data_IF_298142948937
#
_entry.id   IF_298142948937
#
_cell.length_a   1.000
_cell.length_b   1.000
_cell.length_c   1.000
_cell.angle_alpha   90.00
_cell.angle_beta   90.00
_cell.angle_gamma   90.00
#
_symmetry.space_group_name_H-M   'P 1'
#
loop_
_entity.id
_entity.type
_entity.pdbx_description
1 polymer ?
#
# COMPACT_ATOMS: atom_id res chain seq x y z
N UNK A 1 9.80 12.66 -19.63
CA UNK A 1 10.23 11.54 -20.09
C UNK A 1 11.27 12.33 -20.73
N UNK A 2 12.64 12.18 -21.48
CA UNK A 2 13.44 12.52 -21.79
C UNK A 2 13.02 12.00 -23.56
N UNK A 3 13.35 13.05 -24.49
CA UNK A 3 13.02 13.14 -26.03
C UNK A 3 14.11 13.00 -26.60
N UNK A 4 14.70 12.59 -27.57
CA UNK A 4 15.50 12.61 -28.52
C UNK A 4 15.99 14.27 -28.86
N UNK A 5 15.06 15.24 -28.77
CA UNK A 5 15.79 16.36 -28.87
C UNK A 5 16.07 16.76 -27.66
N UNK A 6 16.43 16.45 -26.62
CA UNK A 6 16.93 16.47 -25.17
C UNK A 6 18.19 15.70 -25.13
N UNK A 7 18.64 15.29 -25.74
CA UNK A 7 20.19 14.69 -26.14
C UNK A 7 21.17 15.48 -25.82
N UNK A 8 21.21 16.63 -26.67
CA UNK A 8 21.87 17.54 -26.23
C UNK A 8 22.26 18.13 -25.20
N UNK A 9 21.04 18.78 -24.84
CA UNK A 9 20.86 19.44 -23.63
C UNK A 9 21.08 18.20 -22.22
N UNK A 10 21.04 17.07 -22.34
CA UNK A 10 21.28 16.05 -21.11
C UNK A 10 23.04 15.95 -21.30
N UNK A 11 23.45 16.06 -22.55
CA UNK A 11 25.14 15.92 -22.82
C UNK A 11 25.84 16.81 -22.04
N UNK A 12 25.28 17.84 -22.48
CA UNK A 12 25.89 19.78 -22.05
C UNK A 12 25.79 19.67 -20.54
N UNK A 13 24.95 19.08 -19.83
CA UNK A 13 24.51 19.32 -18.18
C UNK A 13 25.76 18.09 -17.89
N UNK A 14 25.65 16.99 -18.57
CA UNK A 14 26.15 15.75 -17.59
C UNK A 14 28.10 16.53 -17.98
N UNK A 15 28.47 17.38 -19.18
CA UNK A 15 30.04 17.75 -19.29
C UNK A 15 30.34 18.80 -18.21
N UNK A 16 28.76 19.66 -17.84
CA UNK A 16 28.94 20.91 -16.75
C UNK A 16 28.83 20.53 -15.63
N UNK A 17 28.60 19.15 -15.25
CA UNK A 17 28.42 18.37 -14.11
C UNK A 17 29.91 17.93 -13.96
N UNK A 18 30.60 17.67 -14.80
CA UNK A 18 32.00 16.69 -15.08
C UNK A 18 33.09 18.17 -14.60
N UNK A 19 32.57 18.98 -15.18
CA UNK A 19 33.53 19.99 -14.93
C UNK A 19 33.57 20.42 -13.40
N UNK A 20 32.83 20.39 -12.59
CA UNK A 20 32.52 20.69 -11.23
C UNK A 20 33.61 20.10 -10.63
N UNK A 21 34.00 18.56 -11.21
CA UNK A 21 34.64 17.72 -10.67
C UNK A 21 35.89 17.41 -10.93
N UNK A 22 36.33 18.29 -12.10
CA UNK A 22 37.68 18.72 -12.74
C UNK A 22 37.78 17.11 -13.93
N UNK A 23 36.20 16.98 -14.34
CA UNK A 23 36.59 15.43 -14.97
C UNK A 23 35.96 15.58 -16.47
N UNK A 24 36.34 15.09 -17.49
CA UNK A 24 35.88 14.82 -18.89
C UNK A 24 34.66 13.88 -18.95
N UNK A 25 33.04 14.02 -18.78
CA UNK A 25 32.49 12.89 -18.97
C UNK A 25 32.47 12.57 -20.58
N UNK A 26 33.15 11.09 -20.62
CA UNK A 26 32.94 10.22 -21.99
C UNK A 26 31.39 10.20 -22.31
N UNK A 27 31.61 9.87 -24.10
CA UNK A 27 30.59 9.68 -25.00
C UNK A 27 29.87 8.24 -24.19
N UNK A 28 30.35 7.14 -23.74
CA UNK A 28 30.09 6.13 -23.58
C UNK A 28 29.15 6.52 -21.99
N UNK A 29 29.93 6.89 -21.08
CA UNK A 29 29.15 7.23 -19.93
C UNK A 29 27.58 7.82 -20.37
N UNK A 30 27.92 9.09 -21.37
CA UNK A 30 27.00 9.95 -21.24
C UNK A 30 25.14 8.90 -22.17
N UNK A 31 26.15 7.79 -22.76
CA UNK A 31 25.00 6.75 -23.36
C UNK A 31 24.83 5.45 -22.39
N UNK A 32 25.70 5.69 -21.58
CA UNK A 32 24.51 4.53 -20.34
C UNK A 32 23.81 5.35 -19.71
N UNK A 33 24.15 6.62 -18.53
CA UNK A 33 23.31 7.40 -18.13
C UNK A 33 21.93 7.45 -19.24
N UNK A 34 21.86 8.24 -20.18
CA UNK A 34 21.01 8.25 -21.15
C UNK A 34 19.80 6.85 -21.23
N UNK A 35 20.42 5.88 -21.42
CA UNK A 35 20.15 4.09 -21.39
C UNK A 35 19.03 4.22 -20.32
N UNK A 36 19.65 4.60 -18.86
CA UNK A 36 19.25 4.10 -17.63
C UNK A 36 18.13 5.70 -17.25
N UNK A 37 18.17 6.46 -17.52
CA UNK A 37 17.46 7.57 -16.82
C UNK A 37 16.26 8.05 -18.23
N UNK A 38 16.57 8.45 -19.35
CA UNK A 38 15.60 8.64 -20.16
C UNK A 38 14.39 8.26 -20.40
N UNK A 39 14.02 7.25 -20.13
CA UNK A 39 12.53 6.72 -19.74
C UNK A 39 11.91 7.01 -18.21
N UNK A 40 12.81 7.25 -17.50
CA UNK A 40 12.26 7.81 -16.07
C UNK A 40 12.15 8.58 -15.85
N UNK A 41 12.56 9.79 -16.07
CA UNK A 41 12.54 11.48 -15.88
C UNK A 41 12.92 12.58 -17.13
N UNK A 42 12.07 14.02 -16.79
CA UNK A 42 12.64 14.65 -17.31
C UNK A 42 13.82 15.59 -17.57
N UNK A 43 14.13 16.22 -17.98
CA UNK A 43 15.24 17.45 -17.98
C UNK A 43 15.76 17.89 -17.25
N UNK A 44 14.48 18.55 -16.61
CA UNK A 44 14.01 19.56 -15.20
C UNK A 44 14.07 18.74 -14.49
N UNK A 45 14.30 17.34 -14.10
CA UNK A 45 13.97 16.75 -12.32
C UNK A 45 15.11 16.38 -12.46
N UNK A 46 16.32 15.86 -13.80
CA UNK A 46 17.72 15.58 -13.57
C UNK A 46 18.38 16.73 -12.98
N UNK A 47 17.83 18.11 -13.61
CA UNK A 47 18.87 19.45 -13.46
C UNK A 47 18.79 19.38 -11.31
N UNK A 48 17.51 19.33 -11.65
CA UNK A 48 17.38 19.54 -9.65
C UNK A 48 17.55 18.52 -8.74
N UNK A 49 17.67 17.39 -9.43
CA UNK A 49 18.94 15.97 -8.63
C UNK A 49 19.89 16.14 -8.64
N UNK A 50 20.42 16.92 -9.69
CA UNK A 50 22.01 17.08 -9.51
C UNK A 50 22.59 18.33 -8.62
N UNK A 51 21.24 19.48 -9.08
CA UNK A 51 21.80 20.48 -8.12
C UNK A 51 22.00 20.17 -6.54
N UNK A 52 20.75 19.10 -6.06
CA UNK A 52 20.40 18.76 -5.02
C UNK A 52 21.77 17.99 -4.32
N UNK A 53 22.23 17.02 -5.10
CA UNK A 53 23.79 16.23 -4.88
C UNK A 53 24.61 17.28 -4.74
N UNK A 54 24.91 17.97 -5.55
CA UNK A 54 25.83 18.79 -5.47
C UNK A 54 25.91 20.18 -3.88
N UNK A 55 24.60 20.07 -3.32
CA UNK A 55 24.62 21.10 -2.06
C UNK A 55 24.78 20.17 -1.21
N UNK A 56 24.56 18.56 -1.43
CA UNK A 56 24.73 18.00 -0.24
C UNK A 56 26.44 17.64 0.12
N UNK A 57 26.66 17.84 1.60
CA UNK A 57 28.03 18.17 1.69
C UNK A 57 29.13 16.70 1.97
N UNK A 58 27.98 15.74 2.57
CA UNK A 58 28.85 14.03 2.25
C UNK A 58 28.47 13.57 1.12
N UNK A 59 27.82 13.64 0.33
CA UNK A 59 27.25 12.98 -1.24
C UNK A 59 27.69 13.89 -2.69
N UNK A 60 27.87 15.34 -2.01
CA UNK A 60 28.21 15.72 -3.17
C UNK A 60 29.69 16.21 -3.25
N UNK A 61 30.79 15.21 -2.55
CA UNK A 61 32.05 15.33 -3.06
C UNK A 61 33.02 14.48 -3.74
N UNK A 62 31.50 13.61 -4.64
CA UNK A 62 31.96 12.68 -5.27
C UNK A 62 30.85 13.03 -6.80
N UNK A 63 31.64 12.52 -7.95
CA UNK A 63 30.58 12.65 -8.95
C UNK A 63 29.60 11.19 -8.48
N UNK A 64 28.46 11.85 -8.78
CA UNK A 64 26.98 11.21 -8.72
C UNK A 64 27.08 9.86 -9.28
N UNK A 65 26.70 8.44 -9.12
CA UNK A 65 26.17 7.64 -10.34
C UNK A 65 24.84 7.57 -10.74
N UNK A 66 24.27 6.65 -11.84
CA UNK A 66 23.21 6.97 -12.01
C UNK A 66 21.98 6.58 -10.58
N UNK A 67 22.95 5.31 -9.97
CA UNK A 67 22.08 5.07 -8.77
C UNK A 67 21.24 6.04 -7.91
N UNK A 68 22.41 7.25 -7.62
CA UNK A 68 22.41 7.74 -6.59
C UNK A 68 21.29 8.72 -7.00
N UNK A 69 20.97 8.84 -7.99
CA UNK A 69 19.94 9.66 -8.85
C UNK A 69 18.53 8.93 -8.91
N UNK A 70 18.50 7.80 -8.77
CA UNK A 70 17.05 7.16 -9.21
C UNK A 70 17.28 6.82 -7.46
N UNK A 71 18.25 6.75 -6.41
CA UNK A 71 17.63 6.61 -4.71
C UNK A 71 17.08 8.13 -4.67
N UNK A 72 17.46 9.29 -5.26
CA UNK A 72 16.39 10.72 -4.85
C UNK A 72 15.39 10.47 -5.50
N UNK A 73 15.19 9.94 -6.80
CA UNK A 73 13.57 9.78 -7.42
C UNK A 73 12.45 9.23 -6.66
N UNK A 74 12.91 7.67 -5.99
CA UNK A 74 12.34 6.93 -5.29
C UNK A 74 12.14 7.77 -4.21
N UNK A 75 12.84 8.15 -3.46
CA UNK A 75 12.46 9.04 -2.11
C UNK A 75 11.31 10.17 -2.39
N UNK A 76 11.40 10.56 -3.38
CA UNK A 76 11.03 11.94 -3.73
C UNK A 76 9.36 11.56 -4.16
N UNK A 77 9.23 10.49 -5.00
CA UNK A 77 7.82 9.64 -4.90
C UNK A 77 6.93 8.94 -3.73
N UNK A 78 7.40 9.27 -2.70
CA UNK A 78 7.01 8.78 -1.45
C UNK A 78 7.30 7.76 -1.01
N UNK A 79 9.08 7.05 -1.47
CA UNK A 79 9.92 6.15 -1.29
C UNK A 79 9.29 4.88 -1.23
N UNK A 80 10.48 3.80 -1.33
CA UNK A 80 9.80 2.49 -0.91
C UNK A 80 10.01 2.76 0.90
N UNK A 81 9.52 2.42 1.97
CA UNK A 81 9.79 2.80 3.41
C UNK A 81 10.56 1.45 3.47
N UNK A 82 11.42 2.01 4.49
CA UNK A 82 12.49 1.37 5.31
C UNK A 82 11.38 -0.13 6.08
N UNK A 83 12.15 -1.19 6.67
CA UNK A 83 11.35 -2.35 6.87
C UNK A 83 10.45 -1.82 8.69
N UNK A 84 10.92 -0.80 9.15
CA UNK A 84 10.33 -0.31 10.73
C UNK A 84 9.30 0.82 10.10
N UNK A 85 9.37 1.97 8.67
CA UNK A 85 8.44 2.45 8.41
C UNK A 85 7.13 1.76 7.69
N UNK A 86 7.92 0.68 7.29
CA UNK A 86 6.86 -0.45 6.45
C UNK A 86 5.66 -1.23 7.70
N UNK A 87 6.47 -1.58 8.41
CA UNK A 87 5.24 -2.11 9.70
C UNK A 87 4.67 -0.99 10.03
N UNK A 88 5.21 0.23 11.01
CA UNK A 88 3.80 1.41 11.27
C UNK A 88 3.07 1.07 10.29
N UNK A 89 2.89 1.46 9.34
CA UNK A 89 1.55 1.19 8.06
C UNK A 89 0.85 -0.06 8.39
N UNK A 90 1.36 -1.22 8.41
CA UNK A 90 1.22 -2.43 8.11
C UNK A 90 0.37 -2.75 9.65
N UNK A 91 0.88 -2.37 10.87
CA UNK A 91 -0.14 -2.65 11.96
C UNK A 91 -1.69 -2.24 11.41
N UNK A 92 -2.16 -1.11 11.32
CA UNK A 92 -3.08 -0.71 11.03
C UNK A 92 -3.95 -1.84 9.86
N UNK A 93 -3.42 -2.59 9.06
CA UNK A 93 -3.72 -3.02 7.93
C UNK A 93 -4.28 -4.23 8.96
N UNK A 94 -4.17 -4.88 10.13
CA UNK A 94 -4.73 -5.84 10.57
C UNK A 94 -6.07 -5.44 11.40
N UNK A 95 -6.77 -4.58 11.08
CA UNK A 95 -7.79 -3.65 11.82
C UNK A 95 -8.65 -3.44 10.48
N UNK A 96 -9.98 -4.20 10.05
CA UNK A 96 -10.54 -4.05 9.72
C UNK A 96 -11.15 -2.80 9.40
N UNK A 97 -11.28 -2.11 10.41
CA UNK A 97 -12.20 -0.54 10.20
C UNK A 97 -10.71 0.29 9.68
N UNK A 98 -9.76 0.02 9.79
CA UNK A 98 -9.13 1.05 9.44
C UNK A 98 -8.67 1.21 8.00
N UNK A 99 -8.58 2.25 7.38
CA UNK A 99 -8.17 2.54 6.28
C UNK A 99 -6.69 3.19 5.72
N UNK A 100 -6.11 2.63 5.23
CA UNK A 100 -4.27 2.41 5.17
C UNK A 100 -3.81 2.75 3.69
N UNK A 101 -2.72 3.66 3.74
CA UNK A 101 -2.13 3.76 2.38
C UNK A 101 -0.72 3.22 2.33
N UNK A 102 -0.98 1.86 1.52
CA UNK A 102 0.28 0.95 1.91
C UNK A 102 0.36 0.52 0.56
N UNK A 103 1.48 0.06 0.53
CA UNK A 103 2.15 -0.80 -1.33
C UNK A 103 1.60 -2.25 -0.94
N UNK A 104 1.56 -3.22 -2.59
CA UNK A 104 1.45 -4.13 -2.35
C UNK A 104 2.50 -4.91 -1.52
N UNK A 105 3.89 -4.65 -1.64
CA UNK A 105 4.76 -5.61 -0.74
C UNK A 105 4.26 -5.30 1.16
N UNK A 106 3.66 -4.21 1.33
CA UNK A 106 3.62 -4.25 2.85
C UNK A 106 2.44 -5.41 2.56
N UNK A 107 1.63 -5.08 2.37
CA UNK A 107 0.13 -6.22 2.20
C UNK A 107 0.38 -7.74 1.98
N UNK A 108 1.10 -7.84 1.37
CA UNK A 108 2.15 -9.07 1.26
C UNK A 108 2.71 -9.54 2.38
N UNK A 109 3.56 -8.65 2.80
CA UNK A 109 4.29 -8.80 3.79
C UNK A 109 3.15 -9.09 5.61
N UNK A 110 2.56 -8.35 5.53
CA UNK A 110 1.37 -8.71 6.07
C UNK A 110 0.70 -9.81 6.51
N UNK A 111 0.08 -10.59 5.63
CA UNK A 111 -0.35 -11.75 5.36
C UNK A 111 0.23 -12.60 6.13
N UNK A 112 1.60 -12.69 5.45
CA UNK A 112 3.07 -13.68 6.41
C UNK A 112 3.05 -13.34 7.36
N UNK A 113 2.58 -12.49 7.96
CA UNK A 113 2.63 -11.90 9.73
C UNK A 113 1.51 -12.26 10.48
N UNK A 114 -0.02 -12.12 9.54
CA UNK A 114 -0.65 -12.02 9.87
C UNK A 114 -1.62 -13.70 11.16
N UNK A 115 -1.19 -14.65 10.73
CA UNK A 115 -0.85 -15.76 11.75
C UNK A 115 -0.21 -15.69 12.95
N UNK A 116 0.59 -15.25 13.19
CA UNK A 116 1.40 -14.74 14.41
C UNK A 116 1.07 -13.88 15.27
N UNK A 117 0.41 -12.77 13.97
CA UNK A 117 -0.29 -11.76 15.11
C UNK A 117 -1.26 -12.14 15.82
N UNK A 118 -1.90 -12.54 14.99
CA UNK A 118 -3.47 -13.37 15.82
C UNK A 118 -3.52 -14.12 17.07
N UNK A 119 -2.02 -15.06 16.95
CA UNK A 119 -1.82 -15.37 18.36
C UNK A 119 -1.28 -14.31 19.60
N UNK A 120 -1.14 -13.30 19.19
CA UNK A 120 -1.12 -12.02 19.89
C UNK A 120 0.33 -12.07 20.46
N UNK A 121 1.22 -12.51 19.86
CA UNK A 121 2.83 -12.43 19.52
C UNK A 121 3.24 -11.09 18.38
N UNK A 122 3.00 -9.93 19.22
CA UNK A 122 3.08 -8.91 17.81
C UNK A 122 4.57 -8.82 17.59
N UNK A 123 5.80 -8.94 18.64
CA UNK A 123 7.04 -9.27 18.20
C UNK A 123 7.72 -10.01 17.02
N UNK A 124 6.94 -11.21 17.11
CA UNK A 124 6.76 -12.67 16.50
C UNK A 124 6.49 -11.89 15.36
N UNK A 125 5.53 -11.64 14.95
CA UNK A 125 4.42 -10.48 13.96
C UNK A 125 5.88 -9.64 13.05
N UNK A 126 5.80 -8.88 13.76
CA UNK A 126 7.00 -7.86 13.38
C UNK A 126 8.28 -8.74 12.81
N UNK A 127 8.77 -9.52 13.34
CA UNK A 127 10.13 -10.37 12.66
C UNK A 127 9.62 -10.86 11.45
N UNK A 128 8.35 -11.52 11.24
CA UNK A 128 8.38 -12.34 10.34
C UNK A 128 7.62 -11.47 9.11
N UNK A 129 7.16 -10.18 9.42
CA UNK A 129 6.88 -9.28 8.64
C UNK A 129 8.06 -8.76 7.65
N UNK A 130 9.38 -8.37 8.43
CA UNK A 130 10.44 -7.62 8.31
C UNK A 130 11.00 -8.41 7.24
N UNK A 131 11.26 -10.15 7.52
CA UNK A 131 11.67 -10.53 6.62
C UNK A 131 10.93 -11.08 5.33
N UNK A 132 9.34 -10.82 5.20
CA UNK A 132 8.81 -11.00 4.43
C UNK A 132 9.23 -9.58 3.66
N UNK A 133 8.93 -8.56 4.10
CA UNK A 133 9.36 -7.35 3.38
C UNK A 133 10.87 -7.06 2.49
N UNK A 134 11.55 -7.33 3.36
CA UNK A 134 13.17 -7.06 2.90
C UNK A 134 13.13 -7.94 1.83
N UNK A 135 12.74 -9.31 1.48
CA UNK A 135 12.64 -10.16 0.62
C UNK A 135 11.48 -9.54 -0.62
N UNK A 136 10.74 -9.29 -0.78
CA UNK A 136 9.98 -8.40 -1.87
C UNK A 136 10.28 -7.42 -1.80
N UNK A 137 11.01 -6.76 -1.24
CA UNK A 137 11.97 -5.18 -1.71
C UNK A 137 12.73 -5.85 -2.38
N UNK A 138 13.55 -6.81 -2.31
CA UNK A 138 14.77 -6.94 -2.54
C UNK A 138 14.60 -8.03 -4.58
N UNK A 139 13.28 -8.25 -4.26
CA UNK A 139 12.73 -8.78 -5.68
C UNK A 139 12.10 -7.67 -6.56
N UNK A 140 11.33 -6.82 -6.29
CA UNK A 140 10.94 -6.02 -7.00
C UNK A 140 11.79 -4.90 -7.37
N UNK A 141 13.31 -4.45 -6.53
CA UNK A 141 14.58 -3.73 -7.01
C UNK A 141 14.91 -4.76 -7.98
N UNK A 142 14.93 -6.00 -8.04
CA UNK A 142 16.01 -6.72 -9.24
C UNK A 142 14.81 -6.37 -10.67
N UNK A 143 13.36 -6.31 -10.33
CA UNK A 143 12.78 -6.23 -11.69
C UNK A 143 12.59 -4.79 -12.02
N UNK A 144 13.18 -3.88 -10.98
CA UNK A 144 13.19 -2.28 -11.55
C UNK A 144 11.81 -1.78 -11.51
N UNK A 145 10.82 -2.54 -10.43
CA UNK A 145 9.82 -1.96 -10.64
C UNK A 145 9.86 -0.75 -8.91
N UNK A 146 9.55 0.41 -9.21
CA UNK A 146 9.19 1.13 -7.92
C UNK A 146 7.84 0.85 -7.38
N UNK A 147 8.06 1.18 -6.07
CA UNK A 147 6.64 0.85 -5.20
C UNK A 147 5.78 1.52 -5.57
N UNK A 148 4.31 0.80 -5.87
CA UNK A 148 2.78 1.36 -6.23
C UNK A 148 2.06 1.48 -5.37
N UNK A 149 2.07 3.20 -4.47
CA UNK A 149 1.32 3.14 -3.31
C UNK A 149 -0.15 3.32 -3.75
N UNK A 150 -1.06 2.37 -3.10
CA UNK A 150 -2.58 2.63 -3.05
C UNK A 150 -2.93 2.94 -1.63
N UNK A 151 -4.47 3.50 -1.70
CA UNK A 151 -5.12 3.20 -0.37
C UNK A 151 -5.78 2.14 -0.44
N UNK A 152 -6.11 1.17 0.63
CA UNK A 152 -6.68 -0.11 1.53
C UNK A 152 -7.80 0.70 1.74
N UNK A 153 -9.26 0.63 1.52
CA UNK A 153 -10.56 1.10 2.32
C UNK A 153 -10.80 0.01 3.36
N UNK A 154 -10.75 0.82 4.61
CA UNK A 154 -11.45 -0.01 5.67
C UNK A 154 -13.11 0.08 5.63
N UNK A 155 -14.35 -0.33 6.64
CA UNK A 155 -15.45 0.02 6.45
C UNK A 155 -15.45 1.15 7.37
N UNK A 156 -14.96 1.32 8.03
CA UNK A 156 -15.36 3.18 8.62
C UNK A 156 -15.02 4.35 7.57
N UNK A 157 -16.34 5.44 7.02
CA UNK A 157 -15.99 6.18 6.36
C UNK A 157 -15.61 7.26 6.51
N UNK A 158 -15.31 7.67 8.51
CA UNK A 158 -14.34 8.90 8.66
C UNK A 158 -13.05 8.30 8.48
N UNK A 159 -12.62 7.20 8.94
CA UNK A 159 -11.42 7.05 8.79
C UNK A 159 -10.31 6.71 7.54
N UNK A 160 -11.40 6.86 6.46
CA UNK A 160 -11.37 6.50 4.94
C UNK A 160 -10.72 8.15 4.73
N UNK A 161 -11.58 9.19 4.69
CA UNK A 161 -11.19 10.59 4.94
C UNK A 161 -10.08 10.96 5.06
N UNK A 162 -9.56 10.39 7.01
CA UNK A 162 -8.23 10.64 7.09
C UNK A 162 -7.38 10.11 6.27
N UNK A 163 -7.39 8.87 6.17
CA UNK A 163 -5.99 8.53 5.77
C UNK A 163 -6.36 8.28 3.99
N UNK A 164 -7.01 9.13 3.75
CA UNK A 164 -6.82 9.65 2.55
C UNK A 164 -5.96 11.10 2.54
N UNK A 165 -6.58 11.89 3.15
CA UNK A 165 -5.81 13.40 3.47
C UNK A 165 -4.25 13.03 3.55
N UNK A 166 -3.80 11.82 4.59
CA UNK A 166 -2.79 11.86 5.13
C UNK A 166 -2.12 11.44 4.16
N UNK A 167 -2.21 10.40 2.80
CA UNK A 167 -2.03 9.54 1.63
C UNK A 167 -1.42 10.88 0.74
N UNK A 168 -2.08 11.97 0.61
CA UNK A 168 -1.99 12.72 -0.12
C UNK A 168 -0.98 14.13 0.41
N UNK A 169 -0.64 14.25 1.46
CA UNK A 169 0.09 15.11 2.41
C UNK A 169 1.60 14.49 2.47
N UNK A 170 1.41 13.40 2.42
CA UNK A 170 2.83 12.59 1.97
C UNK A 170 3.26 12.45 1.01
N UNK A 171 2.54 12.67 0.06
CA UNK A 171 2.96 12.81 -1.14
C UNK A 171 3.08 11.06 -1.83
N UNK A 172 2.48 10.41 -1.19
CA UNK A 172 2.39 9.21 -1.75
C UNK A 172 1.32 8.95 -2.88
N UNK A 173 0.14 9.84 -2.82
CA UNK A 173 -1.25 9.62 -3.65
C UNK A 173 -1.16 10.94 -4.36
N UNK A 174 -1.48 10.70 -5.52
CA UNK A 174 -1.84 12.61 -6.07
C UNK A 174 -3.59 12.73 -5.60
N UNK A 175 -3.77 14.13 -5.62
CA UNK A 175 -4.64 14.55 -4.75
C UNK A 175 -5.77 14.11 -5.83
N UNK A 176 -5.59 13.92 -7.38
CA UNK A 176 -6.07 13.65 -8.13
C UNK A 176 -7.56 11.61 -7.81
N UNK A 177 -6.51 10.86 -7.59
CA UNK A 177 -6.94 9.84 -7.37
C UNK A 177 -7.34 9.22 -5.94
N UNK A 178 -7.56 10.81 -5.42
CA UNK A 178 -8.28 10.36 -4.00
C UNK A 178 -9.16 11.33 -3.67
N UNK A 179 -9.82 12.38 -4.50
CA UNK A 179 -10.87 13.34 -5.06
C UNK A 179 -11.96 12.66 -4.95
N UNK A 180 -12.48 11.32 -4.96
CA UNK A 180 -13.60 10.81 -4.61
C UNK A 180 -14.48 10.37 -3.51
N UNK A 181 -13.28 10.45 -2.54
CA UNK A 181 -12.91 10.07 -1.17
C UNK A 181 -12.70 10.95 -0.38
N UNK A 182 -12.55 12.36 -0.31
CA UNK A 182 -12.04 13.40 0.11
C UNK A 182 -13.65 14.25 0.35
N UNK A 183 -14.41 14.98 0.91
CA UNK A 183 -15.12 15.86 0.93
C UNK A 183 -14.35 17.51 0.25
N UNK A 184 -15.76 17.79 -0.37
CA UNK A 184 -15.54 18.74 -1.03
C UNK A 184 -15.04 20.02 -0.55
N UNK A 185 -13.80 20.91 -1.01
CA UNK A 185 -13.31 21.93 -0.15
C UNK A 185 -14.16 23.04 0.11
N UNK A 186 -14.13 23.45 0.92
CA UNK A 186 -15.48 24.36 1.60
C UNK A 186 -15.48 25.51 1.44
N UNK A 187 -14.59 26.13 0.62
CA UNK A 187 -14.20 26.90 -0.60
C UNK A 187 -15.23 26.75 -1.71
N UNK A 188 -16.53 26.89 -1.69
CA UNK A 188 -17.73 27.88 -2.29
C UNK A 188 -18.92 27.51 -1.65
N UNK A 189 -19.21 28.37 -0.74
CA UNK A 189 -20.17 29.12 -0.64
C UNK A 189 -21.02 29.52 -1.89
N UNK A 190 -22.43 29.63 -1.57
CA UNK A 190 -23.14 29.41 -2.76
C UNK A 190 -23.69 28.22 -3.62
N UNK A 191 -24.07 28.00 -4.12
CA UNK A 191 -25.08 26.86 -5.09
C UNK A 191 -25.32 27.97 -5.98
N UNK A 192 -24.43 27.60 -7.40
CA UNK A 192 -24.31 28.85 -8.64
C UNK A 192 -25.37 27.78 -9.24
N UNK A 193 -26.83 28.05 -8.44
CA UNK A 193 -27.75 27.56 -9.67
C UNK A 193 -27.70 27.36 -11.27
N UNK A 194 -27.08 26.51 -11.51
CA UNK A 194 -27.58 26.14 -12.99
C UNK A 194 -28.48 26.96 -13.50
N UNK A 195 -29.00 27.97 -14.06
CA UNK A 195 -30.25 28.09 -15.12
C UNK A 195 -29.99 27.54 -16.26
N UNK A 196 -30.06 26.19 -16.32
CA UNK A 196 -29.99 25.31 -17.68
C UNK A 196 -31.75 24.51 -17.07
N UNK A 197 -32.58 24.54 -17.80
CA UNK A 197 -34.33 24.08 -17.64
C UNK A 197 -34.49 23.05 -17.02
N UNK A 198 -34.66 23.00 -15.96
CA UNK A 198 -34.87 21.86 -14.96
C UNK A 198 -36.05 20.75 -16.25
N UNK A 199 -34.87 20.18 -17.12
CA UNK A 199 -35.68 18.74 -17.40
C UNK A 199 -36.19 17.99 -16.32
N UNK A 200 -37.02 17.68 -15.82
CA UNK A 200 -37.39 16.62 -14.97
C UNK A 200 -37.13 15.25 -15.74
N UNK A 201 -36.20 14.71 -15.05
CA UNK A 201 -35.87 13.12 -15.86
C UNK A 201 -37.35 12.48 -15.39
N UNK A 202 -37.85 11.58 -16.47
CA UNK A 202 -38.83 10.66 -16.20
C UNK A 202 -39.09 9.67 -14.88
N UNK A 203 -39.53 10.09 -13.91
CA UNK A 203 -39.60 9.78 -13.08
C UNK A 203 -40.32 8.30 -12.47
N UNK A 204 -40.37 7.42 -13.57
CA UNK A 204 -41.17 6.58 -13.78
C UNK A 204 -39.61 5.35 -13.63
N UNK A 205 -38.73 5.85 -14.30
CA UNK A 205 -37.26 4.89 -14.17
C UNK A 205 -36.79 4.85 -12.89
N UNK A 206 -36.44 6.10 -12.35
CA UNK A 206 -36.01 5.70 -10.30
C UNK A 206 -36.94 4.98 -9.89
N UNK A 207 -38.37 5.06 -9.80
CA UNK A 207 -38.96 4.09 -9.21
C UNK A 207 -38.69 3.10 -9.22
N UNK A 208 -38.59 2.11 -10.55
CA UNK A 208 -38.20 0.68 -11.25
C UNK A 208 -36.69 0.29 -10.53
N UNK A 209 -35.65 1.25 -10.46
CA UNK A 209 -34.34 1.51 -10.22
C UNK A 209 -34.69 1.30 -8.60
N UNK A 210 -35.05 1.97 -7.73
CA UNK A 210 -35.07 1.72 -6.57
C UNK A 210 -35.36 0.78 -6.17
N UNK A 211 -36.64 -0.15 -6.91
CA UNK A 211 -37.28 -1.36 -6.52
C UNK A 211 -36.43 -2.51 -6.18
N UNK A 212 -35.55 -1.89 -8.03
CA UNK A 212 -34.63 -3.22 -7.93
C UNK A 212 -33.37 -3.42 -7.18
N UNK A 213 -33.03 -2.27 -6.64
CA UNK A 213 -32.14 -1.70 -5.82
C UNK A 213 -32.70 -2.62 -3.87
N UNK A 214 -33.80 -2.33 -4.00
CA UNK A 214 -34.30 -3.07 -2.60
C UNK A 214 -34.10 -4.50 -2.82
N UNK A 215 -34.85 -5.26 -3.60
CA UNK A 215 -34.89 -6.35 -3.82
C UNK A 215 -33.42 -7.10 -3.90
N UNK A 216 -31.96 -6.57 -4.55
CA UNK A 216 -30.74 -6.75 -4.56
C UNK A 216 -30.28 -6.77 -3.10
N UNK A 217 -30.42 -5.55 -2.39
CA UNK A 217 -30.39 -5.95 -0.96
C UNK A 217 -31.34 -6.61 0.05
N UNK A 218 -32.07 -6.99 -0.59
CA UNK A 218 -32.70 -8.09 0.56
C UNK A 218 -32.34 -9.74 0.02
N UNK A 219 -32.20 -9.77 -1.33
CA UNK A 219 -31.03 -11.03 -1.82
C UNK A 219 -29.59 -10.80 -0.90
N UNK A 220 -28.75 -9.77 -1.37
CA UNK A 220 -27.67 -9.85 -0.54
C UNK A 220 -27.96 -9.94 1.04
N UNK A 221 -29.12 -9.52 2.10
CA UNK A 221 -28.82 -9.80 3.44
C UNK A 221 -29.27 -11.44 3.56
N UNK A 222 -30.20 -11.99 2.97
CA UNK A 222 -30.67 -13.51 2.89
C UNK A 222 -29.28 -13.83 2.15
N UNK A 223 -28.37 -13.67 1.79
CA UNK A 223 -27.35 -14.89 1.34
C UNK A 223 -25.96 -14.35 2.40
N UNK A 224 -26.26 -13.06 2.93
CA UNK A 224 -25.27 -12.89 4.12
C UNK A 224 -25.16 -13.91 5.22
N UNK A 225 -24.05 -14.69 4.85
CA UNK A 225 -24.35 -15.64 6.45
C UNK A 225 -24.19 -15.33 8.06
N UNK A 226 -24.57 -16.04 9.27
CA UNK A 226 -24.46 -15.13 10.20
C UNK A 226 -23.49 -14.66 11.04
N UNK A 227 -23.09 -13.41 11.33
CA UNK A 227 -21.85 -12.54 12.23
C UNK A 227 -21.31 -14.04 12.40
N UNK A 228 -20.14 -14.43 12.32
CA UNK A 228 -19.19 -15.10 12.83
C UNK A 228 -18.70 -15.30 14.17
N UNK A 229 -19.36 -15.64 15.48
CA UNK A 229 -19.65 -15.55 17.08
C UNK A 229 -18.29 -15.27 17.27
N UNK A 230 -18.26 -13.97 18.34
CA UNK A 230 -16.87 -13.25 18.66
C UNK A 230 -16.19 -13.99 18.50
N UNK A 231 -14.48 -13.64 18.87
CA UNK A 231 -13.49 -14.62 19.08
C UNK A 231 -13.26 -16.03 20.45
N UNK A 232 -13.67 -14.57 21.66
CA UNK A 232 -14.05 -15.73 22.56
C UNK A 232 -14.62 -16.94 22.79
N UNK A 233 -16.47 -16.74 22.06
CA UNK A 233 -16.76 -17.36 22.25
C UNK A 233 -16.63 -18.71 21.30
N UNK A 234 -16.00 -18.73 20.21
CA UNK A 234 -15.45 -19.48 19.70
C UNK A 234 -13.92 -20.10 20.31
N UNK A 235 -13.49 -19.57 21.24
CA UNK A 235 -12.47 -20.19 22.02
C UNK A 235 -12.95 -20.93 22.64
N UNK A 236 -13.69 -20.90 23.38
CA UNK A 236 -14.75 -21.10 24.97
C UNK A 236 -15.28 -22.64 24.23
N UNK A 237 -16.01 -22.57 22.48
CA UNK A 237 -16.74 -23.60 22.14
C UNK A 237 -15.49 -24.54 21.76
N UNK A 238 -14.62 -24.29 21.04
CA UNK A 238 -13.50 -25.33 21.23
C UNK A 238 -12.95 -26.11 22.56
N UNK A 239 -12.76 -25.74 23.49
CA UNK A 239 -12.60 -25.83 24.35
C UNK A 239 -13.09 -26.72 25.32
N UNK A 240 -14.08 -26.30 24.87
CA UNK A 240 -15.50 -27.38 25.49
C UNK A 240 -15.49 -28.77 24.57
N UNK A 241 -15.42 -28.55 23.18
CA UNK A 241 -15.77 -29.58 22.11
C UNK A 241 -14.22 -30.36 22.37
N UNK A 242 -12.78 -30.03 22.73
CA UNK A 242 -11.98 -30.89 23.19
C UNK A 242 -11.82 -31.37 24.66
N UNK A 243 -12.61 -30.85 25.59
CA UNK A 243 -12.95 -31.20 26.72
C UNK A 243 -13.82 -32.25 27.06
N UNK A 244 -14.96 -32.29 26.22
CA UNK A 244 -15.71 -33.71 25.73
C UNK A 244 -15.23 -34.75 24.89
N UNK A 245 -14.09 -34.21 24.03
CA UNK A 245 -13.76 -35.51 23.19
C UNK A 245 -13.19 -36.23 23.83
N UNK A 246 -12.03 -35.95 25.21
CA UNK A 246 -11.20 -36.43 26.07
C UNK A 246 -11.65 -36.81 26.96
N UNK A 247 -12.75 -36.42 27.00
CA UNK A 247 -14.05 -37.05 28.44
C UNK A 247 -14.81 -38.38 28.10
N UNK A 248 -15.21 -38.53 26.53
CA UNK A 248 -15.23 -39.52 25.76
C UNK A 248 -14.31 -40.51 25.52
N UNK A 249 -13.23 -40.07 24.92
CA UNK A 249 -11.89 -41.02 24.60
C UNK A 249 -11.77 -41.52 26.00
N UNK A 250 -11.84 -41.23 27.47
CA UNK A 250 -11.18 -41.61 28.65
C UNK A 250 -12.67 -42.92 29.39
N UNK A 251 -13.75 -42.42 28.60
CA UNK A 251 -14.61 -43.92 28.90
C UNK A 251 -14.27 -44.45 28.31
N UNK A 252 -14.19 -44.58 26.87
CA UNK A 252 -13.88 -45.59 26.10
C UNK A 252 -12.47 -46.46 26.30
N UNK A 253 -11.37 -45.84 27.01
CA UNK A 253 -10.40 -46.79 27.34
C UNK A 253 -10.63 -47.40 28.34
N UNK A 254 -11.44 -46.70 29.50
CA UNK A 254 -11.83 -47.39 31.19
C UNK A 254 -12.92 -48.57 30.41
N UNK A 255 -13.35 -48.36 29.42
CA UNK A 255 -14.54 -49.55 28.72
C UNK A 255 -13.82 -50.91 28.57
N UNK A 256 -13.02 -50.69 27.56
CA UNK A 256 -11.55 -51.34 27.11
C UNK A 256 -10.74 -52.00 28.39
N UNK A 257 -10.55 -51.04 29.28
CA UNK A 257 -9.94 -52.03 30.81
C UNK A 257 -10.62 -52.94 31.41
N UNK A 258 -11.78 -52.42 31.53
CA UNK A 258 -12.55 -53.68 32.39
C UNK A 258 -12.97 -54.63 31.06
N UNK A 259 -13.15 -54.44 30.18
CA UNK A 259 -13.36 -55.50 29.53
C UNK A 259 -12.01 -56.64 28.95
N UNK A 260 -10.99 -56.30 29.38
CA UNK A 260 -9.68 -56.70 29.35
C UNK A 260 -9.28 -57.71 30.82
N UNK A 261 -9.92 -56.79 32.02
CA UNK A 261 -9.71 -57.65 33.40
C UNK A 261 -10.60 -58.11 33.74
N UNK A 262 -12.02 -58.80 32.82
CA UNK A 262 -12.95 -59.99 32.94
C UNK A 262 -12.11 -60.72 33.26
N UNK A 263 -12.17 -62.73 34.23
CA UNK A 263 -11.71 -63.80 34.09
C UNK A 263 -12.16 -64.64 32.81
#
# INVERSE_FOLDING_TARGET
MLCDHDRKAFSDLLDALGETYGQSVSVGLKQTWWRLLADRLDLATLRQVLDCHLLDAERGRYFPRPSDVIAVLERAGGGRPSSDEAWALAVDTFDEAASVCVTEEILRAATAAASVWECGDHVGARMAFKGAYERLVAERRRQGQSPQWRLSLGWDPARRVEAAQQAVAAGRLPAEAVRHLLPAPDDASTPKRLTATVVALPQTEEAVTRQQLRTLRELILRAVPPTPAPPAERAQARREHIAQRKRTAARDVDRLRTSRGAP
#
